data_IF_614903358188
#
_entry.id   IF_614903358188
#
_cell.length_a   1.000
_cell.length_b   1.000
_cell.length_c   1.000
_cell.angle_alpha   90.00
_cell.angle_beta   90.00
_cell.angle_gamma   90.00
#
_symmetry.space_group_name_H-M   'P 1'
#
loop_
_entity.id
_entity.type
_entity.pdbx_description
1 polymer ?
#
# COMPACT_ATOMS: atom_id res chain seq x y z
N UNK A 1 6.98 2.40 8.61
CA UNK A 1 8.36 1.59 8.25
C UNK A 1 9.64 2.86 7.93
N UNK A 2 10.16 2.88 7.76
CA UNK A 2 11.23 3.57 7.10
C UNK A 2 12.14 2.79 6.38
N UNK A 3 12.52 2.83 5.42
CA UNK A 3 13.77 2.20 4.95
C UNK A 3 15.03 3.49 4.63
N UNK A 4 16.66 2.50 4.54
CA UNK A 4 17.35 3.53 4.68
C UNK A 4 18.55 2.97 4.13
N UNK A 5 19.29 3.37 3.17
CA UNK A 5 20.46 3.54 2.40
C UNK A 5 21.62 4.11 2.73
N UNK A 6 22.52 3.75 3.21
CA UNK A 6 23.30 4.37 3.59
C UNK A 6 23.74 5.11 4.76
N UNK A 7 22.73 5.08 5.19
CA UNK A 7 22.80 5.67 6.50
C UNK A 7 21.58 6.85 6.57
N UNK A 8 21.08 7.18 5.15
CA UNK A 8 20.21 7.88 5.18
C UNK A 8 18.66 7.71 4.61
N UNK A 9 17.57 7.87 5.14
CA UNK A 9 15.90 7.51 4.90
C UNK A 9 15.82 7.96 3.55
N UNK A 10 15.60 6.83 2.82
CA UNK A 10 15.02 6.54 1.43
C UNK A 10 13.40 6.40 1.22
N UNK A 11 12.85 6.03 2.14
CA UNK A 11 11.82 4.96 1.91
C UNK A 11 10.71 5.72 3.34
N UNK A 12 9.18 5.72 3.31
CA UNK A 12 8.49 5.87 4.35
C UNK A 12 7.27 5.20 3.96
N UNK A 13 6.60 4.03 5.18
CA UNK A 13 5.27 4.01 4.54
C UNK A 13 4.87 3.78 6.12
N UNK A 14 3.24 4.58 6.00
CA UNK A 14 2.41 4.33 7.22
C UNK A 14 1.20 3.22 6.69
N UNK A 15 0.38 2.82 8.13
CA UNK A 15 -0.67 2.28 7.34
C UNK A 15 -1.12 1.30 8.83
N UNK A 16 -2.31 1.15 9.55
CA UNK A 16 -2.87 0.25 10.17
C UNK A 16 -4.35 -0.61 10.07
N UNK A 17 -4.24 -1.33 10.34
CA UNK A 17 -5.61 -2.66 10.51
C UNK A 17 -6.72 -1.26 10.91
N UNK A 18 -8.20 -1.08 9.97
CA UNK A 18 -9.32 -0.55 10.90
C UNK A 18 -10.05 -1.54 11.55
N UNK A 19 -10.27 -0.67 13.07
CA UNK A 19 -10.99 -1.60 13.59
C UNK A 19 -12.60 -2.18 13.09
N UNK A 20 -13.30 -1.40 12.33
CA UNK A 20 -14.05 -2.07 11.60
C UNK A 20 -14.32 -3.10 10.88
N UNK A 21 -12.91 -3.40 10.08
CA UNK A 21 -12.70 -4.23 9.05
C UNK A 21 -11.34 -4.99 9.41
N UNK A 22 -10.96 -6.11 10.54
CA UNK A 22 -10.15 -6.21 11.07
C UNK A 22 -9.32 -7.20 9.94
N UNK A 23 -10.29 -7.28 8.68
CA UNK A 23 -9.63 -8.48 7.56
C UNK A 23 -8.70 -7.62 6.49
N UNK A 24 -9.05 -5.96 6.93
CA UNK A 24 -8.12 -5.12 5.77
C UNK A 24 -6.77 -4.29 6.91
N UNK A 25 -6.13 -4.44 5.94
CA UNK A 25 -5.12 -3.30 6.14
C UNK A 25 -5.09 -2.34 5.41
N UNK A 26 -5.28 -1.10 5.86
CA UNK A 26 -4.76 0.59 5.17
C UNK A 26 -3.53 0.94 5.09
N UNK A 27 -3.33 0.92 4.35
CA UNK A 27 -1.99 1.75 3.86
C UNK A 27 -2.50 2.95 3.66
N UNK A 28 -1.96 3.94 4.17
CA UNK A 28 -2.03 5.75 4.18
C UNK A 28 -0.94 6.39 3.73
N UNK A 29 0.31 6.55 3.45
CA UNK A 29 1.07 7.21 2.87
C UNK A 29 2.57 5.86 2.73
N UNK A 30 2.57 6.40 1.08
CA UNK A 30 3.91 5.85 0.32
C UNK A 30 4.95 6.79 0.28
N UNK A 31 5.65 6.80 0.77
CA UNK A 31 7.21 7.97 0.30
C UNK A 31 8.32 7.04 -0.22
N UNK A 32 8.51 7.97 -1.07
CA UNK A 32 10.17 6.64 -2.08
C UNK A 32 10.76 8.27 -2.40
N UNK A 33 11.96 8.05 -2.20
CA UNK A 33 13.15 9.36 -2.12
C UNK A 33 13.26 9.01 -3.61
N UNK A 34 13.41 10.44 -4.86
CA UNK A 34 13.57 10.34 -5.98
C UNK A 34 15.00 9.19 -5.77
N UNK A 35 16.17 9.27 -5.36
CA UNK A 35 17.14 8.43 -5.59
C UNK A 35 16.94 6.92 -5.42
N UNK A 36 15.94 6.71 -5.34
CA UNK A 36 15.64 4.97 -4.76
C UNK A 36 14.37 4.65 -5.23
N UNK A 37 13.84 5.57 -6.22
CA UNK A 37 12.32 5.21 -7.27
C UNK A 37 13.21 4.57 -8.74
N UNK A 38 12.38 3.54 -9.20
CA UNK A 38 12.67 2.30 -10.29
C UNK A 38 13.21 1.25 -9.52
N UNK A 39 13.36 0.96 -8.37
CA UNK A 39 13.91 -0.26 -7.50
C UNK A 39 12.56 -0.76 -6.29
N UNK A 40 11.15 -1.00 -6.70
CA UNK A 40 9.96 -1.21 -6.16
C UNK A 40 9.84 -1.71 -4.61
N UNK A 41 10.82 0.36 -4.10
CA UNK A 41 11.39 0.12 -2.67
C UNK A 41 9.31 0.33 -1.94
N UNK A 42 8.66 0.96 -2.68
CA UNK A 42 7.33 1.26 -2.15
C UNK A 42 6.16 -0.49 -2.30
N UNK A 43 6.26 -1.07 -3.05
CA UNK A 43 6.37 -2.56 -2.91
C UNK A 43 7.12 -3.35 -1.85
N UNK A 44 8.27 -3.25 -1.51
CA UNK A 44 9.12 -3.90 -0.75
C UNK A 44 8.82 -3.52 0.48
N UNK A 45 8.53 -2.36 1.04
CA UNK A 45 7.77 -2.15 2.42
C UNK A 45 6.39 -2.58 2.51
N UNK A 46 5.55 -2.13 1.84
CA UNK A 46 3.94 -2.92 1.73
C UNK A 46 4.61 -4.36 2.68
N UNK A 47 4.95 -5.28 1.19
CA UNK A 47 5.08 -6.62 1.69
C UNK A 47 5.74 -6.93 2.98
N UNK A 48 6.83 -6.46 3.11
CA UNK A 48 7.13 -5.97 5.23
C UNK A 48 6.75 -5.88 5.86
N UNK A 49 5.39 -5.04 5.60
CA UNK A 49 4.44 -4.70 6.67
C UNK A 49 3.52 -5.92 6.76
N UNK A 50 2.97 -6.38 5.84
CA UNK A 50 1.96 -7.61 5.74
C UNK A 50 2.86 -8.41 6.22
N UNK A 51 4.02 -8.99 5.96
CA UNK A 51 4.89 -9.73 6.75
C UNK A 51 4.92 -9.99 8.44
N UNK A 52 4.51 -9.20 8.81
CA UNK A 52 4.78 -9.02 10.41
C UNK A 52 3.43 -9.41 10.95
N UNK A 53 3.67 -9.84 12.31
CA UNK A 53 2.48 -10.54 13.46
C UNK A 53 1.48 -9.92 13.27
N UNK A 54 1.55 -8.64 13.67
CA UNK A 54 0.28 -7.52 13.48
C UNK A 54 -0.54 -7.59 12.40
N UNK A 55 0.03 -7.88 11.03
CA UNK A 55 -0.77 -8.44 9.82
C UNK A 55 -1.45 -9.82 9.40
N UNK A 56 -0.95 -10.56 10.57
CA UNK A 56 -1.63 -12.15 10.56
C UNK A 56 -3.12 -11.73 10.49
N UNK A 57 -3.37 -12.63 9.12
CA UNK A 57 -5.33 -12.77 8.86
C UNK A 57 -5.85 -12.09 8.25
N UNK A 58 -4.66 -10.68 7.84
CA UNK A 58 -5.29 -9.68 6.81
C UNK A 58 -5.83 -10.18 5.39
N UNK A 59 -6.88 -9.83 5.09
CA UNK A 59 -7.26 -10.76 3.52
C UNK A 59 -7.29 -9.41 2.52
N UNK A 60 -7.58 -8.21 2.59
CA UNK A 60 -7.21 -7.24 1.51
C UNK A 60 -6.14 -6.28 2.17
N UNK A 61 -5.83 -5.82 1.39
CA UNK A 61 -4.75 -4.26 1.44
C UNK A 61 -6.18 -3.12 0.45
N UNK A 62 -6.11 -2.17 1.45
CA UNK A 62 -6.80 -0.94 1.01
C UNK A 62 -5.93 0.48 1.41
N UNK A 63 -6.03 1.08 0.56
CA UNK A 63 -5.71 2.99 0.46
C UNK A 63 -6.78 3.65 -0.17
N UNK A 64 -6.25 5.13 -0.36
CA UNK A 64 -7.54 6.18 -0.57
C UNK A 64 -6.04 6.60 -1.68
N UNK A 65 -6.40 6.54 -2.98
CA UNK A 65 -5.83 7.37 -4.24
C UNK A 65 -6.52 8.15 -5.08
N UNK A 66 -5.67 9.62 -5.57
CA UNK A 66 -6.97 10.34 -6.13
C UNK A 66 -6.52 9.84 -7.34
N UNK A 67 -7.54 10.12 -8.78
CA UNK A 67 -7.04 9.56 -10.00
C UNK A 67 -6.23 9.96 -10.62
N UNK A 68 -5.17 10.86 -10.49
CA UNK A 68 -4.23 11.81 -11.60
C UNK A 68 -2.98 11.49 -10.48
N UNK A 69 -2.84 10.27 -8.79
CA UNK A 69 -1.86 10.21 -8.72
C UNK A 69 -1.00 8.39 -9.50
N UNK A 70 -0.82 8.27 -10.87
CA UNK A 70 -0.20 7.64 -11.41
C UNK A 70 0.37 6.37 -10.81
N UNK A 71 1.65 7.16 -10.08
CA UNK A 71 2.68 6.68 -9.56
C UNK A 71 2.11 5.59 -8.79
N UNK A 72 1.17 5.89 -7.65
CA UNK A 72 0.15 4.77 -6.66
C UNK A 72 -0.67 4.12 -7.78
N UNK A 73 -1.04 4.30 -8.56
CA UNK A 73 -2.03 3.40 -9.20
C UNK A 73 -0.86 2.04 -9.77
N UNK A 74 0.16 2.42 -10.27
CA UNK A 74 1.35 1.70 -10.66
C UNK A 74 1.88 0.77 -9.76
N UNK A 75 2.19 1.22 -8.48
CA UNK A 75 2.27 0.48 -7.76
C UNK A 75 1.26 -0.64 -6.92
N UNK A 76 -0.34 0.21 -6.66
CA UNK A 76 -0.61 -1.08 -6.58
C UNK A 76 -1.59 -1.72 -7.88
N UNK A 77 -1.36 -2.05 -9.09
CA UNK A 77 -1.50 -2.57 -9.78
C UNK A 77 -0.50 -3.40 -10.20
N UNK A 78 0.62 -2.70 -9.80
CA UNK A 78 1.77 -4.02 -9.51
C UNK A 78 1.82 -5.15 -8.70
N UNK A 79 0.85 -4.31 -7.25
CA UNK A 79 0.98 -5.24 -6.11
C UNK A 79 -0.28 -6.44 -6.72
N UNK A 80 -1.44 -6.28 -6.90
CA UNK A 80 -2.40 -6.66 -6.90
C UNK A 80 -1.93 -8.32 -8.33
N UNK A 81 -1.15 -7.47 -9.31
CA UNK A 81 -0.79 -8.70 -10.54
C UNK A 81 0.51 -9.53 -10.01
N UNK A 82 1.23 -8.92 -9.26
CA UNK A 82 1.99 -10.17 -8.53
C UNK A 82 1.65 -10.97 -7.44
N UNK A 83 0.54 -10.42 -6.78
CA UNK A 83 -0.45 -11.93 -5.75
C UNK A 83 -1.53 -12.19 -6.56
N UNK A 84 -1.44 -11.92 -7.79
CA UNK A 84 -2.53 -12.81 -8.67
C UNK A 84 -3.78 -12.24 -7.73
N UNK A 85 -4.15 -11.44 -6.96
CA UNK A 85 -5.16 -10.96 -6.51
C UNK A 85 -6.13 -9.80 -7.06
N UNK A 86 -7.40 -9.62 -7.42
CA UNK A 86 -8.34 -8.92 -8.06
C UNK A 86 -8.07 -7.04 -7.46
N UNK A 87 -8.07 -6.54 -8.61
CA UNK A 87 -7.87 -5.37 -7.81
C UNK A 87 -9.30 -3.95 -7.98
N UNK A 88 -10.03 -4.18 -6.94
CA UNK A 88 -11.16 -3.00 -7.04
C UNK A 88 -11.08 -1.75 -6.89
N UNK A 89 -11.93 -0.60 -7.18
CA UNK A 89 -12.03 0.81 -6.97
C UNK A 89 -12.90 1.13 -7.11
N UNK A 90 -13.67 1.75 -5.84
CA UNK A 90 -14.65 2.78 -5.62
C UNK A 90 -14.49 3.99 -5.59
N UNK A 91 -15.41 5.49 -5.05
CA UNK A 91 -15.99 6.17 -4.47
C UNK A 91 -15.85 6.05 -3.45
N UNK A 92 -14.92 6.89 -2.62
CA UNK A 92 -15.16 6.86 -1.23
C UNK A 92 -14.76 8.12 -0.50
N UNK A 93 -13.98 8.98 -1.13
CA UNK A 93 -14.53 10.97 -0.37
C UNK A 93 -14.64 11.05 -1.61
N UNK A 94 -15.68 11.70 -2.31
CA UNK A 94 -15.70 12.54 -3.05
C UNK A 94 -16.04 14.00 -3.11
N UNK A 95 -15.13 14.32 -3.99
CA UNK A 95 -14.63 16.15 -4.11
C UNK A 95 -15.86 16.91 -3.84
N UNK A 96 -17.15 16.61 -3.58
CA UNK A 96 -18.44 17.45 -3.68
C UNK A 96 -19.03 17.35 -2.34
N UNK A 97 -19.14 16.17 -2.08
CA UNK A 97 -19.69 15.85 -0.78
C UNK A 97 -18.95 15.66 0.45
N UNK A 98 -17.79 15.75 0.09
CA UNK A 98 -16.88 15.91 1.60
C UNK A 98 -16.07 16.62 1.08
N UNK A 99 -15.77 17.55 0.43
CA UNK A 99 -14.37 18.46 0.37
C UNK A 99 -15.29 19.58 -0.03
N UNK A 100 -16.36 20.04 -0.45
CA UNK A 100 -17.00 20.81 -0.88
C UNK A 100 -16.27 21.94 -1.98
N UNK A 101 -15.76 20.73 -3.00
CA UNK A 101 -14.87 21.07 -4.34
C UNK A 101 -13.45 21.40 -4.02
N UNK A 102 -13.17 21.48 -3.02
CA UNK A 102 -11.71 22.18 -2.06
C UNK A 102 -10.45 20.89 -2.76
N UNK A 103 -10.47 19.40 -2.57
CA UNK A 103 -9.75 18.91 -2.51
C UNK A 103 -10.49 17.40 -3.61
N UNK A 104 -9.55 17.24 -4.53
CA UNK A 104 -10.24 15.44 -5.72
C UNK A 104 -10.46 14.14 -4.70
N UNK A 105 -11.29 13.95 -5.62
CA UNK A 105 -12.06 12.72 -5.19
C UNK A 105 -11.62 11.52 -4.74
N UNK A 106 -11.23 11.20 -3.26
CA UNK A 106 -10.06 10.20 -3.08
C UNK A 106 -10.97 8.77 -3.58
N UNK A 107 -10.67 7.72 -4.45
CA UNK A 107 -10.98 6.36 -4.49
C UNK A 107 -10.14 5.47 -3.26
N UNK A 108 -11.18 4.61 -3.32
CA UNK A 108 -10.73 3.55 -2.54
C UNK A 108 -10.70 2.43 -3.73
N UNK A 109 -9.03 1.96 -3.43
CA UNK A 109 -8.13 0.52 -3.96
C UNK A 109 -8.43 -0.62 -3.10
N UNK A 110 -8.55 -1.39 -3.23
CA UNK A 110 -9.17 -2.39 -2.50
C UNK A 110 -8.08 -3.55 -3.31
N UNK A 111 -7.15 -4.42 -3.18
CA UNK A 111 -6.48 -5.48 -3.24
C UNK A 111 -6.72 -6.82 -2.33
N UNK A 112 -8.08 -7.80 -2.58
CA UNK A 112 -8.41 -9.06 -2.47
C UNK A 112 -9.35 -9.65 -3.01
N UNK A 113 -9.72 -11.24 -2.35
CA UNK A 113 -9.18 -11.68 -1.14
C UNK A 113 -7.48 -11.83 -1.28
N UNK A 114 -6.45 -11.86 -0.87
CA UNK A 114 -4.68 -12.28 -0.86
C UNK A 114 -4.92 -13.64 -0.22
N UNK A 115 -4.37 -14.58 -0.74
CA UNK A 115 -4.00 -16.10 -0.65
C UNK A 115 -2.72 -16.39 0.64
N UNK A 116 -2.59 -17.00 1.50
CA UNK A 116 -1.66 -17.52 2.70
C UNK A 116 -0.87 -17.62 1.97
N UNK A 117 -0.70 -18.48 0.85
CA UNK A 117 0.14 -19.08 0.31
C UNK A 117 1.63 -18.04 -0.14
N UNK A 118 1.44 -16.91 -0.25
CA UNK A 118 2.22 -15.96 -1.35
C UNK A 118 2.75 -14.80 -0.47
N UNK A 119 2.74 -14.57 0.73
CA UNK A 119 2.66 -13.56 1.67
C UNK A 119 4.83 -13.66 2.38
N UNK A 120 5.02 -14.84 2.17
CA UNK A 120 6.27 -15.74 2.82
C UNK A 120 7.73 -15.44 2.15
N UNK A 121 7.54 -15.76 0.86
CA UNK A 121 9.00 -15.85 -0.46
C UNK A 121 10.04 -14.60 0.38
N UNK A 122 9.57 -13.32 0.55
CA UNK A 122 10.47 -12.78 0.46
C UNK A 122 11.29 -12.09 1.95
N UNK A 123 11.25 -13.12 2.86
CA UNK A 123 12.23 -12.91 3.84
C UNK A 123 13.37 -12.58 3.48
N UNK A 124 14.36 -13.11 2.44
CA UNK A 124 15.18 -12.98 2.07
C UNK A 124 16.43 -11.62 2.19
N UNK A 125 16.59 -11.07 3.13
CA UNK A 125 17.45 -9.75 2.56
C UNK A 125 17.14 -8.52 2.91
N UNK A 126 16.71 -7.93 3.97
CA UNK A 126 17.09 -6.38 4.01
C UNK A 126 17.65 -6.08 5.32
N UNK A 127 18.91 -6.64 5.34
CA UNK A 127 20.29 -6.62 6.34
C UNK A 127 20.96 -5.18 6.30
N UNK A 128 20.61 -4.15 7.21
CA UNK A 128 21.07 -2.72 7.45
C UNK A 128 21.93 -2.28 6.30
#
# INVERSE_FOLDING_TARGET
MIAERDGAIVGWVSGYRPPSEPGSFFVWQVAVAPAARGHRLGARMIESLLGRPSAKGVTHLITTVTEDNRPSWALFEGLAKQWGAPLAKSAHFERETHFAGAHATEWLACIGPLTAERRGQNQGELAT
#
